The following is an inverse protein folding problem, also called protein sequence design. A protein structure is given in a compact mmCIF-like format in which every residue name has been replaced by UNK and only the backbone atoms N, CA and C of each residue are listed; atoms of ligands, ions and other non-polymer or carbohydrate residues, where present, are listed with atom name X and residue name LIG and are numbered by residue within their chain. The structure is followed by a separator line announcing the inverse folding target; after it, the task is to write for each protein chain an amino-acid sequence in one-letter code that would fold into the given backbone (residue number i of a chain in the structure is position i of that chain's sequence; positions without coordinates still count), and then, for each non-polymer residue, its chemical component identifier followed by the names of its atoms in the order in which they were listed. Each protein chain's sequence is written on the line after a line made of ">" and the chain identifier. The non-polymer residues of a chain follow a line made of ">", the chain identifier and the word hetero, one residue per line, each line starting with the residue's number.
data_IF_326004053239
#
_entry.id   IF_326004053239
#
_cell.length_a   1.000
_cell.length_b   1.000
_cell.length_c   1.000
_cell.angle_alpha   90.00
_cell.angle_beta   90.00
_cell.angle_gamma   90.00
#
_symmetry.space_group_name_H-M   'P 1'
#
loop_
_entity.id
_entity.type
_entity.pdbx_description
1 polymer ?
#
# COMPACT_ATOMS: atom_id res chain seq x y z
N UNK A 1 4.54 -29.06 14.37
CA UNK A 1 5.70 -28.13 13.71
C UNK A 1 4.25 -27.19 12.60
N UNK A 2 3.32 -26.73 13.08
CA UNK A 2 2.57 -25.62 11.99
C UNK A 2 3.55 -24.45 11.09
N UNK A 3 3.63 -25.28 10.22
CA UNK A 3 4.49 -24.87 8.87
C UNK A 3 3.50 -23.66 8.28
N UNK A 4 3.02 -22.57 8.92
CA UNK A 4 2.66 -20.87 8.53
C UNK A 4 3.53 -20.65 7.70
N UNK A 5 3.94 -20.79 6.03
CA UNK A 5 3.99 -19.77 5.03
C UNK A 5 3.40 -20.59 3.99
N UNK A 6 2.62 -21.56 3.58
CA UNK A 6 2.42 -22.09 2.11
C UNK A 6 1.58 -20.72 1.14
N UNK A 7 2.35 -19.71 1.33
CA UNK A 7 2.18 -18.82 0.32
C UNK A 7 2.77 -19.16 -1.23
N UNK A 8 2.20 -20.41 -1.40
CA UNK A 8 2.35 -20.91 -2.99
C UNK A 8 1.61 -19.80 -3.82
N UNK A 9 2.03 -19.02 -4.55
CA UNK A 9 1.89 -17.65 -5.49
C UNK A 9 2.96 -17.86 -6.77
N UNK A 10 3.50 -18.25 -7.24
CA UNK A 10 4.10 -18.26 -7.98
C UNK A 10 6.12 -17.65 -8.21
N UNK A 11 6.61 -18.50 -8.53
CA UNK A 11 7.91 -18.01 -8.71
C UNK A 11 8.10 -17.66 -10.20
N UNK A 12 8.01 -16.39 -10.41
CA UNK A 12 8.87 -15.78 -11.48
C UNK A 12 8.68 -14.21 -11.56
N UNK A 13 9.80 -13.67 -10.69
CA UNK A 13 10.07 -12.05 -10.44
C UNK A 13 9.34 -11.58 -9.04
N UNK A 14 10.44 -10.90 -7.92
CA UNK A 14 10.22 -10.32 -6.66
C UNK A 14 9.19 -8.97 -7.19
N UNK A 15 8.05 -9.13 -7.23
CA UNK A 15 7.07 -7.93 -7.57
C UNK A 15 7.97 -6.72 -6.77
N UNK A 16 8.32 -5.98 -8.30
CA UNK A 16 9.16 -4.23 -7.74
C UNK A 16 7.99 -3.37 -6.81
N UNK A 17 6.94 -3.78 -6.90
CA UNK A 17 6.01 -2.78 -6.10
C UNK A 17 5.22 -4.27 -5.19
N UNK A 18 4.75 -3.53 -3.64
CA UNK A 18 3.92 -4.36 -2.73
C UNK A 18 3.07 -3.71 -2.50
N UNK A 19 1.92 -3.92 -2.68
CA UNK A 19 1.08 -3.42 -1.58
C UNK A 19 1.10 -3.47 0.15
N UNK A 20 1.23 -2.35 1.11
CA UNK A 20 1.74 -2.58 2.43
C UNK A 20 0.12 -1.95 3.14
N UNK A 21 -0.60 -2.56 4.08
CA UNK A 21 -1.31 -1.69 4.68
C UNK A 21 -0.62 -1.36 6.15
N UNK A 22 -0.95 0.15 6.55
CA UNK A 22 -0.75 1.32 7.23
C UNK A 22 -1.78 1.50 7.50
N UNK A 23 -1.57 2.43 9.21
CA UNK A 23 -2.29 3.00 9.85
C UNK A 23 -2.20 4.12 9.50
N UNK A 24 -3.60 4.94 9.37
CA UNK A 24 -4.01 6.60 9.13
C UNK A 24 -3.94 6.89 10.41
N UNK A 25 -3.77 7.79 11.27
CA UNK A 25 -4.20 8.48 12.16
C UNK A 25 -4.91 10.04 11.30
N UNK A 26 -6.24 10.13 12.07
CA UNK A 26 -6.66 11.38 11.23
C UNK A 26 -6.81 12.27 12.31
N UNK A 27 -6.30 13.29 12.38
CA UNK A 27 -6.14 14.27 13.88
C UNK A 27 -7.46 15.35 13.00
N UNK A 28 -7.92 15.30 13.85
CA UNK A 28 -9.61 16.67 13.34
C UNK A 28 -8.69 17.78 14.00
N UNK A 29 -8.67 18.98 12.65
CA UNK A 29 -8.14 20.29 13.10
C UNK A 29 -9.41 21.17 14.02
N UNK A 30 -8.53 22.06 14.85
CA UNK A 30 -9.97 22.57 15.73
C UNK A 30 -10.01 24.60 15.07
N UNK A 31 -11.24 24.65 15.41
CA UNK A 31 -11.58 26.05 14.99
C UNK A 31 -11.58 26.73 16.70
N UNK A 32 -10.89 28.35 16.66
CA UNK A 32 -11.66 28.62 18.21
C UNK A 32 -12.89 28.64 18.69
N UNK A 33 -13.23 27.87 19.96
CA UNK A 33 -14.79 27.98 20.06
C UNK A 33 -15.38 26.52 20.01
N UNK A 34 -14.74 25.60 19.55
CA UNK A 34 -15.40 24.51 19.52
C UNK A 34 -15.24 23.50 20.57
N UNK A 35 -15.91 22.56 21.09
CA UNK A 35 -15.76 21.45 22.09
C UNK A 35 -14.93 20.31 22.14
N UNK A 36 -14.70 19.80 23.03
CA UNK A 36 -13.76 18.35 23.09
C UNK A 36 -13.16 17.10 21.84
N UNK A 37 -11.93 17.42 21.37
CA UNK A 37 -12.00 16.76 20.06
C UNK A 37 -12.25 15.53 20.02
N UNK A 38 -12.93 14.85 19.12
CA UNK A 38 -13.62 13.34 18.62
C UNK A 38 -11.94 12.67 18.86
N UNK A 39 -12.19 11.59 19.65
CA UNK A 39 -11.04 10.70 19.35
C UNK A 39 -10.46 10.78 18.24
N UNK A 40 -9.42 10.41 17.73
CA UNK A 40 -8.32 9.97 16.58
C UNK A 40 -8.79 8.74 15.78
N UNK A 41 -9.33 8.69 15.27
CA UNK A 41 -10.12 7.41 14.42
C UNK A 41 -8.53 7.03 13.71
N UNK A 42 -8.21 5.99 14.21
CA UNK A 42 -7.45 4.52 13.44
C UNK A 42 -8.24 4.07 12.57
N UNK A 43 -7.82 4.66 11.09
CA UNK A 43 -8.54 4.21 10.04
C UNK A 43 -6.95 3.66 9.37
N UNK A 44 -7.51 2.54 8.70
CA UNK A 44 -6.67 1.95 7.51
C UNK A 44 -6.27 2.93 6.03
N UNK A 45 -4.90 2.59 5.91
CA UNK A 45 -4.99 3.05 4.44
C UNK A 45 -3.61 2.05 3.96
N UNK A 46 -3.97 2.00 2.57
CA UNK A 46 -2.81 1.19 1.69
C UNK A 46 -1.97 1.96 0.85
N UNK A 47 -0.91 1.86 0.96
CA UNK A 47 0.21 2.29 0.19
C UNK A 47 1.31 1.25 -0.51
N UNK A 48 1.60 1.91 -1.70
CA UNK A 48 2.27 0.68 -3.09
C UNK A 48 3.97 1.26 -2.16
N UNK A 49 4.45 0.30 -1.67
CA UNK A 49 5.98 0.44 -1.51
C UNK A 49 6.74 -0.54 -2.77
N UNK A 50 8.00 0.35 -2.73
CA UNK A 50 8.93 0.22 -3.86
C UNK A 50 10.03 -0.81 -2.82
N UNK A 51 10.08 -1.87 -3.29
CA UNK A 51 11.12 -2.75 -2.77
C UNK A 51 12.79 -2.49 -3.23
N UNK A 52 12.98 -2.05 -3.85
CA UNK A 52 14.12 -1.37 -4.55
C UNK A 52 14.74 -0.08 -3.78
N UNK A 53 13.65 0.65 -4.00
CA UNK A 53 14.46 2.06 -3.07
C UNK A 53 13.84 2.19 -1.53
N UNK A 54 13.06 0.97 -1.41
CA UNK A 54 12.78 1.46 -0.21
C UNK A 54 11.56 2.52 0.12
N UNK A 55 11.08 2.99 -0.75
CA UNK A 55 10.29 4.07 -0.80
C UNK A 55 8.57 3.97 -0.99
N UNK A 56 8.04 4.86 -0.67
CA UNK A 56 6.59 4.71 -0.76
C UNK A 56 6.26 5.39 -2.36
N UNK A 57 4.93 4.51 -3.10
CA UNK A 57 4.52 5.59 -4.55
C UNK A 57 3.33 6.11 -3.88
N UNK A 58 2.74 7.84 -3.86
CA UNK A 58 1.83 8.09 -3.71
C UNK A 58 1.37 8.36 -2.68
N UNK A 59 0.36 9.04 -2.91
CA UNK A 59 -0.50 9.47 -1.17
C UNK A 59 -1.47 8.24 -0.66
N UNK A 60 -1.23 7.01 -0.90
CA UNK A 60 -2.18 6.19 -0.56
C UNK A 60 -3.25 5.92 -0.96
N UNK A 61 -4.16 4.71 -0.54
CA UNK A 61 -5.33 4.41 -0.89
C UNK A 61 -6.14 4.21 0.20
N UNK A 62 -7.55 4.46 0.35
CA UNK A 62 -8.50 4.28 1.31
C UNK A 62 -9.06 2.38 1.23
N UNK A 63 -8.81 2.45 -0.16
CA UNK A 63 -9.29 0.98 -0.14
C UNK A 63 -8.13 -0.15 -0.75
N UNK A 64 -7.98 -1.62 -0.24
CA UNK A 64 -7.14 -2.46 -0.76
C UNK A 64 -7.09 -2.32 -2.17
N UNK A 65 -8.31 -2.74 -2.85
CA UNK A 65 -8.41 -2.75 -4.29
C UNK A 65 -7.65 -2.21 -5.24
N UNK A 66 -8.14 -0.64 -4.42
CA UNK A 66 -7.76 0.27 -5.67
C UNK A 66 -5.95 0.23 -5.23
N UNK A 67 -5.44 -0.08 -4.42
CA UNK A 67 -3.87 0.00 -4.29
C UNK A 67 -3.36 -1.35 -4.93
N UNK A 68 -3.97 -2.54 -5.03
CA UNK A 68 -4.13 -3.65 -5.62
C UNK A 68 -4.12 -3.39 -7.14
N UNK A 69 -5.14 -2.97 -7.91
CA UNK A 69 -5.08 -2.61 -8.97
C UNK A 69 -3.94 -1.51 -9.41
N UNK A 70 -3.73 -0.87 -9.25
CA UNK A 70 -2.33 -0.03 -8.99
C UNK A 70 -1.14 -0.86 -9.43
N UNK A 71 -1.05 -1.36 -8.14
CA UNK A 71 0.59 -2.13 -7.65
C UNK A 71 0.72 -3.40 -9.40
N UNK A 72 -0.48 -4.06 -9.43
CA UNK A 72 -0.44 -4.68 -10.76
C UNK A 72 -0.16 -3.78 -11.35
N UNK A 73 -0.86 -2.46 -11.46
CA UNK A 73 -0.50 -1.37 -13.05
C UNK A 73 1.52 -1.31 -13.05
N UNK A 74 1.85 -0.92 -12.28
CA UNK A 74 3.29 -0.57 -12.15
C UNK A 74 3.76 -2.07 -12.08
N UNK A 75 3.84 -2.95 -11.45
CA UNK A 75 4.54 -4.14 -11.66
C UNK A 75 4.63 -4.73 -13.38
N UNK A 76 3.57 -4.28 -13.99
CA UNK A 76 3.34 -4.72 -15.10
C UNK A 76 4.31 -3.83 -15.84
N UNK A 77 3.91 -2.81 -16.21
CA UNK A 77 4.85 -1.33 -16.59
C UNK A 77 6.46 -1.21 -16.22
N UNK A 78 7.04 -1.60 -15.19
CA UNK A 78 8.54 -1.68 -14.88
C UNK A 78 8.88 -3.09 -14.72
N UNK A 79 8.17 -4.53 -15.51
CA UNK A 79 8.26 -5.83 -15.63
C UNK A 79 9.50 -5.58 -17.14
N UNK A 80 10.56 -6.36 -17.12
CA UNK A 80 11.43 -6.15 -17.99
C UNK A 80 11.03 -6.78 -19.20
N UNK A 81 9.85 -7.01 -19.55
CA UNK A 81 9.18 -8.15 -20.58
C UNK A 81 8.86 -7.39 -21.45
N UNK A 82 8.87 -5.59 -21.54
CA UNK A 82 8.36 -4.83 -22.72
C UNK A 82 9.63 -4.61 -23.68
N UNK A 83 10.63 -4.70 -23.78
CA UNK A 83 11.80 -4.62 -24.69
C UNK A 83 11.83 -6.10 -25.45
N UNK A 84 11.35 -6.97 -25.98
CA UNK A 84 11.06 -7.51 -27.31
C UNK A 84 10.08 -7.13 -28.33
N UNK A 85 9.81 -6.22 -29.28
CA UNK A 85 9.36 -5.49 -30.16
C UNK A 85 10.29 -5.32 -31.55
#
# INVERSE_FOLDING_TARGET
>A
MLDLNTNSFGDAMEDIFVVKRCNKIIIHGRRAGEPDHPPPDAAVWYRIADTRTRGFIGDGFDLEEDAARECRRLNAVSSPKSLQA
#
